data_IF_251801023485
#
_entry.id   IF_251801023485
#
_cell.length_a   1.000
_cell.length_b   1.000
_cell.length_c   1.000
_cell.angle_alpha   90.00
_cell.angle_beta   90.00
_cell.angle_gamma   90.00
#
_symmetry.space_group_name_H-M   'P 1'
#
loop_
_entity.id
_entity.type
_entity.pdbx_description
1 polymer ?
#
# COMPACT_ATOMS: atom_id res chain seq x y z
N UNK A 1 40.02 -50.66 9.88
CA UNK A 1 39.10 -50.68 9.52
C UNK A 1 38.03 -49.86 9.53
N UNK A 2 36.96 -49.25 8.38
CA UNK A 2 36.14 -48.69 7.85
C UNK A 2 36.00 -47.17 8.08
N UNK A 3 36.46 -46.55 7.08
CA UNK A 3 36.31 -45.73 6.60
C UNK A 3 34.63 -45.10 6.54
N UNK A 4 34.40 -43.73 6.94
CA UNK A 4 33.00 -43.51 6.73
C UNK A 4 33.14 -42.07 5.84
N UNK A 5 32.92 -41.98 4.85
CA UNK A 5 32.55 -40.54 4.46
C UNK A 5 31.21 -39.91 4.33
N UNK A 6 30.60 -38.97 5.01
CA UNK A 6 29.64 -38.64 4.87
C UNK A 6 29.46 -36.98 4.33
N UNK A 7 29.78 -37.01 2.85
CA UNK A 7 29.18 -35.68 2.10
C UNK A 7 27.71 -35.23 2.21
N UNK A 8 27.87 -34.11 2.79
CA UNK A 8 26.16 -33.68 3.11
C UNK A 8 25.96 -32.73 1.87
N UNK A 9 25.77 -33.55 0.80
CA UNK A 9 25.26 -32.66 -0.51
C UNK A 9 23.62 -31.97 -0.07
N UNK A 10 24.07 -30.50 0.06
CA UNK A 10 23.26 -29.42 0.13
C UNK A 10 22.07 -29.75 -1.40
N UNK A 11 20.92 -29.96 -1.71
CA UNK A 11 19.82 -29.91 -2.46
C UNK A 11 19.54 -28.71 -2.29
N UNK A 12 19.58 -27.59 -3.22
CA UNK A 12 19.10 -26.07 -3.60
C UNK A 12 17.45 -26.89 -4.40
N UNK A 13 16.85 -27.16 -3.91
CA UNK A 13 15.28 -26.97 -4.90
C UNK A 13 15.09 -25.97 -4.90
N UNK A 14 16.06 -25.79 -6.40
CA UNK A 14 14.90 -24.17 -7.08
C UNK A 14 13.46 -24.97 -7.37
N UNK A 15 12.30 -24.40 -6.40
CA UNK A 15 11.04 -24.54 -6.82
C UNK A 15 10.88 -23.32 -8.02
N UNK A 16 11.07 -23.61 -9.14
CA UNK A 16 10.32 -22.88 -10.49
C UNK A 16 9.01 -23.14 -9.96
N UNK A 17 8.05 -22.60 -9.25
CA UNK A 17 6.66 -22.01 -9.30
C UNK A 17 6.71 -21.80 -11.04
N UNK A 18 6.44 -22.57 -11.87
CA UNK A 18 5.89 -21.61 -13.04
C UNK A 18 5.32 -20.74 -13.52
N UNK A 19 5.39 -19.74 -13.63
CA UNK A 19 4.58 -18.69 -13.87
C UNK A 19 4.27 -18.97 -14.89
N UNK A 20 3.00 -18.80 -14.89
CA UNK A 20 1.75 -19.18 -16.14
C UNK A 20 2.43 -18.69 -17.32
N UNK A 21 2.85 -19.00 -18.17
CA UNK A 21 3.28 -18.63 -19.24
C UNK A 21 2.11 -18.30 -20.38
N UNK A 22 1.63 -17.19 -20.70
CA UNK A 22 0.37 -16.74 -21.21
C UNK A 22 0.57 -17.50 -22.48
N UNK A 23 -0.88 -18.06 -22.95
CA UNK A 23 -1.07 -18.96 -24.09
C UNK A 23 -0.49 -18.02 -24.92
N UNK A 24 0.30 -18.83 -26.10
CA UNK A 24 0.81 -18.14 -27.19
C UNK A 24 -0.54 -17.84 -27.96
N UNK A 25 -0.45 -16.13 -28.43
CA UNK A 25 -1.58 -16.31 -29.24
C UNK A 25 -2.36 -15.05 -28.54
N UNK A 26 -2.48 -15.30 -27.37
CA UNK A 26 -3.45 -13.74 -26.55
C UNK A 26 -3.00 -12.53 -27.19
N UNK A 27 -3.57 -11.61 -27.10
CA UNK A 27 -3.23 -10.17 -27.08
C UNK A 27 -2.86 -9.69 -26.27
N UNK A 28 -1.88 -8.61 -26.17
CA UNK A 28 -1.61 -8.38 -24.92
C UNK A 28 -2.85 -7.39 -23.78
N UNK A 29 -2.66 -7.91 -22.34
CA UNK A 29 -4.00 -6.77 -21.55
C UNK A 29 -4.18 -5.56 -22.55
N UNK A 30 -4.91 -4.76 -22.27
CA UNK A 30 -5.30 -3.52 -22.96
C UNK A 30 -4.49 -3.00 -21.53
N UNK A 31 -3.68 -2.34 -21.17
CA UNK A 31 -3.63 -1.27 -20.15
C UNK A 31 -4.01 0.23 -20.54
N UNK A 32 -4.41 0.87 -20.36
CA UNK A 32 -4.99 2.14 -20.57
C UNK A 32 -3.87 3.29 -20.51
N UNK A 33 -3.83 4.07 -21.01
CA UNK A 33 -2.57 5.11 -21.29
C UNK A 33 -2.59 6.06 -20.26
N UNK A 34 -3.27 5.97 -18.99
CA UNK A 34 -3.51 6.85 -18.13
C UNK A 34 -4.38 5.91 -17.07
N UNK A 35 -3.69 5.20 -15.92
CA UNK A 35 -4.71 4.79 -15.12
C UNK A 35 -4.68 5.63 -13.60
N UNK A 36 -5.55 6.14 -12.95
CA UNK A 36 -5.79 6.36 -11.84
C UNK A 36 -6.63 5.39 -11.13
N UNK A 37 -6.02 5.84 -10.27
CA UNK A 37 -6.87 5.03 -8.48
C UNK A 37 -7.20 5.84 -7.56
N UNK A 38 -8.64 5.94 -7.56
CA UNK A 38 -9.11 6.80 -6.73
C UNK A 38 -9.34 6.26 -5.10
N UNK A 39 -9.67 5.73 -4.64
CA UNK A 39 -10.44 4.62 -3.31
C UNK A 39 -8.56 4.09 -2.44
N UNK A 40 -7.74 4.67 -2.59
CA UNK A 40 -6.30 4.44 -2.33
C UNK A 40 -6.08 4.83 -0.64
N UNK A 41 -6.07 3.92 0.39
CA UNK A 41 -5.94 4.06 1.69
C UNK A 41 -4.65 4.24 2.18
N UNK A 42 -4.36 5.66 2.88
CA UNK A 42 -3.20 5.33 3.62
C UNK A 42 -3.29 5.83 5.29
N UNK A 43 -2.39 6.05 5.64
CA UNK A 43 -2.65 6.25 7.35
C UNK A 43 -1.43 7.15 7.98
N UNK A 44 -2.00 8.77 8.24
CA UNK A 44 -0.84 9.24 8.80
C UNK A 44 -0.94 9.01 10.67
N UNK A 45 0.27 9.33 11.23
CA UNK A 45 0.96 9.03 12.79
C UNK A 45 -0.27 9.83 13.37
N UNK A 46 -0.86 11.12 12.98
CA UNK A 46 -1.84 11.58 14.03
C UNK A 46 -3.38 10.64 13.69
N UNK A 47 -3.37 9.70 12.86
CA UNK A 47 -4.59 9.15 13.14
C UNK A 47 -4.43 7.74 13.08
N UNK A 48 -3.51 6.97 13.22
CA UNK A 48 -3.12 5.63 13.22
C UNK A 48 -3.85 4.83 14.72
N UNK A 49 -3.75 5.80 15.90
CA UNK A 49 -4.25 5.08 17.15
C UNK A 49 -6.02 4.34 16.70
N UNK A 50 -6.50 5.42 15.81
CA UNK A 50 -8.34 5.13 14.85
C UNK A 50 -8.05 3.87 14.44
N UNK A 51 -7.04 3.86 13.34
CA UNK A 51 -7.15 2.47 12.18
C UNK A 51 -6.76 1.15 13.48
N UNK A 52 -5.81 1.03 14.08
CA UNK A 52 -5.74 0.09 15.08
C UNK A 52 -6.53 -0.02 15.68
N UNK A 53 -7.42 0.86 16.42
CA UNK A 53 -8.61 0.30 17.49
C UNK A 53 -9.81 -0.41 16.59
N UNK A 54 -9.59 -0.07 15.10
CA UNK A 54 -10.62 -0.55 14.49
C UNK A 54 -10.74 -2.23 13.98
N UNK A 55 -9.09 -2.44 14.57
CA UNK A 55 -8.92 -3.93 14.53
C UNK A 55 -8.18 -4.33 13.09
N UNK A 56 -8.11 -3.79 12.29
CA UNK A 56 -7.19 -3.78 10.88
C UNK A 56 -6.11 -4.55 10.83
N UNK A 57 -5.31 -4.44 11.78
CA UNK A 57 -4.17 -4.88 11.84
C UNK A 57 -4.24 -6.67 12.31
N UNK A 58 -5.94 -6.74 13.06
CA UNK A 58 -5.32 -7.79 13.39
C UNK A 58 -6.31 -9.27 12.00
N UNK A 59 -6.98 -8.20 11.42
CA UNK A 59 -7.94 -8.78 10.30
C UNK A 59 -6.24 -8.97 9.23
N UNK A 60 -5.60 -8.31 9.37
CA UNK A 60 -4.76 -8.75 7.89
C UNK A 60 -3.12 -7.51 8.62
N UNK A 61 -2.59 -9.17 8.96
CA UNK A 61 -1.30 -8.39 9.86
C UNK A 61 -0.05 -8.02 8.21
N UNK A 62 0.82 -7.23 9.35
CA UNK A 62 1.20 -6.10 8.39
C UNK A 62 0.46 -4.81 7.04
N UNK A 63 -0.84 -4.85 7.76
CA UNK A 63 -0.75 -3.88 6.45
C UNK A 63 -1.39 -2.51 7.24
N UNK A 64 -0.54 -2.52 8.35
CA UNK A 64 -0.45 -1.21 9.11
C UNK A 64 0.90 -0.37 8.01
N UNK A 65 1.89 -1.23 7.95
CA UNK A 65 3.35 -0.85 7.18
C UNK A 65 2.74 -0.29 5.84
N UNK A 66 1.78 -1.13 5.30
CA UNK A 66 1.75 -0.62 4.17
C UNK A 66 0.68 0.73 3.76
N UNK A 67 -0.29 0.70 4.72
CA UNK A 67 -0.46 2.02 5.04
C UNK A 67 0.38 3.61 5.17
N UNK A 68 1.18 3.09 6.19
CA UNK A 68 2.17 4.14 6.65
C UNK A 68 3.12 4.61 5.18
N UNK A 69 3.48 3.18 4.48
CA UNK A 69 4.22 3.98 3.39
C UNK A 69 3.73 4.56 1.93
N UNK A 70 3.60 5.95 2.15
CA UNK A 70 3.17 6.69 0.76
C UNK A 70 4.60 7.12 0.14
N UNK A 71 5.34 6.53 0.38
CA UNK A 71 6.69 6.57 -0.28
C UNK A 71 7.26 5.67 -1.49
N UNK A 72 8.42 5.10 -1.09
CA UNK A 72 9.35 4.40 -2.45
C UNK A 72 8.46 3.22 -2.40
N UNK A 73 7.99 2.12 -1.81
CA UNK A 73 7.54 1.25 -1.72
C UNK A 73 6.31 0.81 -2.54
N UNK A 74 4.99 2.07 -2.21
CA UNK A 74 4.40 2.03 -2.69
C UNK A 74 3.90 2.77 -4.02
N UNK A 75 5.36 4.00 -4.33
CA UNK A 75 5.40 4.06 -5.75
C UNK A 75 6.40 2.96 -6.62
N UNK A 76 6.97 1.32 -6.09
CA UNK A 76 7.49 0.68 -6.89
C UNK A 76 5.97 -0.02 -7.05
N UNK A 77 4.93 -0.58 -5.94
CA UNK A 77 3.96 -1.14 -6.44
C UNK A 77 3.02 -0.69 -7.67
N UNK A 78 2.77 0.87 -7.71
CA UNK A 78 2.00 1.79 -8.39
C UNK A 78 3.16 0.90 -9.82
N UNK A 79 4.37 1.41 -10.19
CA UNK A 79 5.00 1.06 -11.63
C UNK A 79 4.96 -0.22 -11.97
N UNK A 80 4.62 -1.14 -10.88
CA UNK A 80 4.63 -2.72 -11.17
C UNK A 80 2.90 -2.50 -11.79
N UNK A 81 1.87 -2.16 -11.05
CA UNK A 81 0.87 -2.11 -11.70
C UNK A 81 0.26 -1.18 -12.80
N UNK A 82 0.88 -0.58 -13.09
CA UNK A 82 1.04 0.18 -14.05
C UNK A 82 -0.24 1.78 -14.43
N UNK A 83 0.11 1.69 -12.50
CA UNK A 83 -0.60 3.00 -11.78
C UNK A 83 -0.03 4.33 -12.25
N UNK A 84 -0.39 4.62 -12.81
CA UNK A 84 0.10 6.54 -13.26
C UNK A 84 0.05 7.58 -12.18
N UNK A 85 -1.57 7.43 -11.09
CA UNK A 85 -1.44 8.30 -9.72
C UNK A 85 -2.69 7.58 -9.38
N UNK A 86 -2.07 7.59 -8.03
CA UNK A 86 -3.28 7.35 -6.98
C UNK A 86 -4.16 8.35 -6.34
N UNK A 87 -5.00 8.82 -5.91
CA UNK A 87 -5.82 9.39 -5.03
C UNK A 87 -5.87 9.06 -3.31
N UNK A 88 -5.26 9.65 -2.51
CA UNK A 88 -5.05 9.19 -1.31
C UNK A 88 -5.85 9.40 -0.40
N UNK A 89 -6.60 8.92 0.29
CA UNK A 89 -7.48 8.83 1.37
C UNK A 89 -7.17 8.33 2.53
N UNK A 90 -7.17 8.96 3.71
CA UNK A 90 -7.37 8.52 4.99
C UNK A 90 -8.09 7.13 5.27
N UNK A 91 -7.20 6.14 5.95
CA UNK A 91 -7.86 5.31 6.13
C UNK A 91 -8.70 5.75 7.82
N UNK A 92 -9.65 5.81 8.18
CA UNK A 92 -10.75 6.59 9.52
C UNK A 92 -11.63 5.50 9.69
N UNK A 93 -12.04 5.14 10.71
CA UNK A 93 -13.30 4.50 11.40
C UNK A 93 -14.32 4.68 10.96
N UNK A 94 -14.65 6.41 11.14
CA UNK A 94 -16.56 6.79 11.47
C UNK A 94 -16.61 7.96 12.59
N UNK A 95 -15.18 8.74 11.35
CA UNK A 95 -15.28 10.10 11.77
C UNK A 95 -14.97 10.69 12.76
N UNK A 96 -13.94 11.54 12.30
CA UNK A 96 -12.36 12.03 13.35
C UNK A 96 -13.75 13.45 14.25
N UNK A 97 -13.06 12.76 15.40
CA UNK A 97 -13.66 13.84 16.95
C UNK A 97 -12.17 14.81 16.66
N UNK A 98 -11.45 14.60 16.50
CA UNK A 98 -10.18 14.96 16.42
C UNK A 98 -9.66 15.88 14.89
N UNK A 99 -10.27 17.30 15.01
CA UNK A 99 -9.62 18.43 13.98
C UNK A 99 -8.25 18.01 14.04
N UNK A 100 -8.19 18.25 15.21
CA UNK A 100 -6.30 18.86 15.13
C UNK A 100 -5.59 17.68 14.27
N UNK A 101 -5.98 16.13 14.30
CA UNK A 101 -5.72 14.73 14.11
C UNK A 101 -5.96 15.11 12.35
N UNK A 102 -7.32 15.53 12.10
CA UNK A 102 -7.81 15.43 11.03
C UNK A 102 -6.37 16.35 9.48
N UNK A 103 -6.79 17.71 11.08
CA UNK A 103 -5.24 18.92 9.78
C UNK A 103 -4.05 18.35 9.58
N UNK A 104 -3.40 17.50 11.29
CA UNK A 104 -1.58 17.03 10.87
C UNK A 104 -2.34 16.05 9.86
N UNK A 105 -2.94 15.18 9.39
CA UNK A 105 -2.95 14.41 8.58
C UNK A 105 -3.03 14.97 6.63
N UNK A 106 -4.07 15.33 6.87
CA UNK A 106 -4.17 16.60 5.95
C UNK A 106 -2.62 17.42 5.06
N UNK A 107 -2.17 18.10 6.20
CA UNK A 107 -0.75 18.60 6.17
C UNK A 107 -0.05 17.52 5.77
N UNK A 108 0.36 16.07 6.05
CA UNK A 108 1.25 15.13 5.63
C UNK A 108 1.03 15.15 4.45
N UNK A 109 -0.01 14.44 3.85
CA UNK A 109 -0.91 14.07 3.09
C UNK A 109 -0.53 15.08 1.95
N UNK A 110 -0.85 16.33 1.96
CA UNK A 110 -0.32 17.61 1.08
C UNK A 110 1.30 17.85 1.40
N UNK A 111 2.00 17.54 1.91
CA UNK A 111 3.59 17.93 1.84
C UNK A 111 3.58 16.43 0.66
N UNK A 112 3.55 15.53 1.07
CA UNK A 112 3.63 14.58 0.04
C UNK A 112 3.00 14.57 -1.35
N UNK A 113 2.09 14.88 -1.02
CA UNK A 113 1.28 15.37 -2.94
C UNK A 113 2.49 16.30 -3.49
N UNK A 114 3.00 17.54 -2.83
CA UNK A 114 4.10 18.30 -3.04
C UNK A 114 5.09 17.89 -3.28
N UNK A 115 5.33 16.84 -3.03
CA UNK A 115 6.69 16.24 -3.26
C UNK A 115 6.39 15.39 -4.73
N UNK A 116 5.68 14.75 -4.81
CA UNK A 116 5.47 14.26 -6.13
C UNK A 116 4.16 13.93 -6.80
N UNK A 117 4.11 15.53 -7.52
CA UNK A 117 2.37 15.90 -8.19
C UNK A 117 2.03 15.44 -9.01
N UNK A 118 3.36 14.44 -9.19
CA UNK A 118 2.35 13.62 -11.25
C UNK A 118 2.05 11.94 -10.49
N UNK A 119 2.30 11.82 -9.49
CA UNK A 119 2.01 10.36 -9.00
C UNK A 119 0.99 10.41 -7.75
N UNK A 120 0.78 11.46 -7.44
CA UNK A 120 0.09 11.77 -5.86
C UNK A 120 -1.38 13.00 -6.25
N UNK A 121 -2.56 12.35 -5.83
CA UNK A 121 -3.31 13.27 -5.42
C UNK A 121 -4.08 12.99 -4.11
N UNK A 122 -5.06 13.57 -2.98
CA UNK A 122 -5.50 12.94 -2.19
C UNK A 122 -6.84 13.64 -2.15
N UNK A 123 -7.76 13.06 -1.24
CA UNK A 123 -8.80 13.53 -0.67
C UNK A 123 -8.47 13.98 0.84
N UNK A 124 -9.60 15.31 1.25
CA UNK A 124 -9.12 15.76 2.32
C UNK A 124 -10.04 14.88 3.50
N UNK A 125 -9.22 14.13 4.35
CA UNK A 125 -10.05 13.48 6.11
C UNK A 125 -10.82 14.86 6.45
N UNK A 126 -12.40 14.97 6.14
CA UNK A 126 -13.09 16.42 7.28
C UNK A 126 -13.15 15.91 8.63
N UNK A 127 -12.86 16.98 9.59
CA UNK A 127 -13.30 16.72 10.88
C UNK A 127 -14.75 16.39 10.52
N UNK A 128 -15.15 15.87 11.44
CA UNK A 128 -16.70 15.54 11.77
C UNK A 128 -17.32 16.14 12.89
N UNK A 129 -18.00 17.37 12.25
CA UNK A 129 -18.79 18.33 12.74
C UNK A 129 -19.91 17.35 14.01
N UNK A 130 -19.98 17.18 14.98
CA UNK A 130 -21.08 16.92 15.83
C UNK A 130 -22.07 18.49 15.48
N UNK A 131 -23.13 17.95 14.57
CA UNK A 131 -24.38 18.85 14.19
C UNK A 131 -24.74 19.07 16.20
N UNK A 132 -24.63 20.16 16.69
CA UNK A 132 -25.50 20.02 18.38
C UNK A 132 -26.75 20.53 17.84
#
# INVERSE_FOLDING_TARGET
MHIAHLSTIFVLALSANGIPTRPSGSKPPYLPKRLLALEEHCTSPSLEAEVVAEGITQRYPGILEKLKDIGTGRIAAMDAGHLTMQVLSQQSASGLEDPEGCRAANDAVGSVIKSKPKRFAGFAVPQSATIN
#
